data_IF_446784424690
#
_entry.id   IF_446784424690
#
_cell.length_a   1.000
_cell.length_b   1.000
_cell.length_c   1.000
_cell.angle_alpha   90.00
_cell.angle_beta   90.00
_cell.angle_gamma   90.00
#
_symmetry.space_group_name_H-M   'P 1'
#
loop_
_entity.id
_entity.type
_entity.pdbx_description
1 polymer ?
#
# COMPACT_ATOMS: atom_id res chain seq x y z
N UNK A 1 18.46 -52.28 -2.78
CA UNK A 1 18.20 -52.80 -4.11
C UNK A 1 18.19 -54.72 -3.20
N UNK A 2 16.94 -54.87 -2.77
CA UNK A 2 16.82 -56.26 -1.84
C UNK A 2 15.64 -56.88 -2.03
N UNK A 3 14.42 -56.35 -2.42
CA UNK A 3 12.86 -56.39 -2.00
C UNK A 3 12.53 -58.15 -3.15
N UNK A 4 13.70 -58.80 -3.92
CA UNK A 4 13.29 -59.76 -4.58
C UNK A 4 13.24 -59.27 -6.12
N UNK A 5 12.13 -60.60 -7.03
CA UNK A 5 11.45 -59.71 -7.88
C UNK A 5 9.49 -59.99 -8.06
N UNK A 6 9.51 -58.56 -7.86
CA UNK A 6 8.07 -58.36 -8.09
C UNK A 6 7.22 -57.39 -8.99
N UNK A 7 6.34 -57.27 -8.60
CA UNK A 7 5.59 -56.09 -9.83
C UNK A 7 5.34 -55.24 -8.57
N UNK A 8 5.62 -53.71 -9.19
CA UNK A 8 5.64 -52.63 -8.57
C UNK A 8 4.26 -51.94 -9.19
N UNK A 9 3.49 -51.51 -7.67
CA UNK A 9 2.04 -51.05 -8.29
C UNK A 9 2.20 -49.31 -7.46
N UNK A 10 1.64 -48.46 -8.14
CA UNK A 10 1.11 -47.41 -7.51
C UNK A 10 0.03 -47.00 -8.06
N UNK A 11 -0.68 -46.21 -6.96
CA UNK A 11 -1.67 -45.61 -7.11
C UNK A 11 -2.28 -44.58 -6.32
N UNK A 12 -2.92 -43.51 -6.78
CA UNK A 12 -2.71 -42.26 -6.03
C UNK A 12 -4.16 -42.28 -6.14
N UNK A 13 -4.98 -41.74 -5.27
CA UNK A 13 -6.44 -40.91 -5.18
C UNK A 13 -6.53 -39.78 -4.60
N UNK A 14 -7.69 -39.05 -4.23
CA UNK A 14 -7.72 -37.62 -3.92
C UNK A 14 -8.55 -37.83 -2.52
N UNK A 15 -9.29 -37.04 -1.53
CA UNK A 15 -9.70 -37.23 -0.70
C UNK A 15 -11.02 -37.39 -0.99
N UNK A 16 -11.43 -37.47 -1.93
CA UNK A 16 -13.32 -37.98 -2.18
C UNK A 16 -13.19 -39.39 -2.93
N UNK A 17 -11.89 -39.97 -3.25
CA UNK A 17 -11.17 -40.88 -3.55
C UNK A 17 -10.98 -41.41 -5.42
N UNK A 18 -10.97 -40.46 -6.15
CA UNK A 18 -11.21 -40.25 -7.35
C UNK A 18 -9.77 -40.45 -7.39
N UNK A 19 -9.60 -41.35 -8.73
CA UNK A 19 -7.92 -41.08 -8.69
C UNK A 19 -7.03 -40.09 -9.57
N UNK A 20 -5.67 -40.41 -9.27
CA UNK A 20 -5.12 -39.46 -9.82
C UNK A 20 -3.85 -40.07 -10.62
N UNK A 21 -2.99 -39.93 -11.82
CA UNK A 21 -2.79 -40.28 -12.77
C UNK A 21 -1.40 -40.51 -12.69
N UNK A 22 -0.66 -41.03 -12.15
CA UNK A 22 0.75 -41.59 -12.22
C UNK A 22 1.43 -42.03 -13.29
N UNK A 23 2.77 -40.88 -13.81
CA UNK A 23 3.46 -41.80 -14.75
C UNK A 23 4.47 -42.84 -14.05
N UNK A 24 4.83 -43.73 -14.42
CA UNK A 24 5.85 -44.65 -13.99
C UNK A 24 6.87 -45.16 -15.35
N UNK A 25 7.81 -44.82 -14.92
CA UNK A 25 9.05 -45.38 -16.19
C UNK A 25 9.79 -46.06 -15.23
N UNK A 26 10.13 -47.20 -15.58
CA UNK A 26 11.11 -48.34 -15.35
C UNK A 26 12.66 -47.77 -15.76
N UNK A 27 13.86 -47.80 -15.03
CA UNK A 27 15.13 -47.25 -15.55
C UNK A 27 15.65 -48.79 -15.31
N UNK A 28 15.29 -49.98 -15.62
CA UNK A 28 16.20 -51.01 -15.87
C UNK A 28 17.16 -51.42 -15.05
N UNK A 29 17.22 -50.88 -14.20
CA UNK A 29 18.45 -51.38 -12.97
C UNK A 29 18.16 -51.23 -11.13
N UNK A 30 16.31 -51.57 -11.60
CA UNK A 30 15.84 -52.01 -10.20
C UNK A 30 15.43 -50.92 -9.87
N UNK A 31 15.37 -49.67 -9.91
CA UNK A 31 14.91 -48.08 -10.04
C UNK A 31 13.60 -48.03 -10.55
N UNK A 32 12.72 -47.10 -9.76
CA UNK A 32 11.57 -46.71 -11.15
C UNK A 32 11.70 -45.22 -10.59
N UNK A 33 11.01 -44.39 -11.96
CA UNK A 33 10.90 -42.71 -12.06
C UNK A 33 9.60 -42.55 -11.81
N UNK A 34 8.58 -41.90 -10.84
CA UNK A 34 7.52 -41.56 -11.26
C UNK A 34 7.06 -40.48 -10.64
N UNK A 35 5.74 -39.85 -11.41
CA UNK A 35 5.70 -38.56 -11.26
C UNK A 35 4.01 -38.46 -11.39
N UNK A 36 3.47 -37.56 -10.75
CA UNK A 36 2.18 -37.32 -10.41
C UNK A 36 1.96 -35.53 -10.74
N UNK A 37 1.14 -35.42 -10.97
CA UNK A 37 0.54 -34.11 -11.00
C UNK A 37 -0.17 -33.62 -10.27
N UNK A 38 -0.71 -32.83 -9.53
CA UNK A 38 -1.90 -32.78 -8.68
C UNK A 38 -2.74 -31.96 -9.13
N UNK A 39 -4.00 -31.84 -9.83
CA UNK A 39 -4.82 -30.88 -10.11
C UNK A 39 -5.65 -30.14 -9.33
N UNK A 40 -5.64 -30.26 -7.93
CA UNK A 40 -6.47 -29.44 -7.09
C UNK A 40 -5.28 -29.59 -5.64
N UNK A 41 -5.27 -28.27 -5.21
CA UNK A 41 -4.38 -28.47 -4.26
C UNK A 41 -4.84 -29.23 -2.98
N UNK A 42 -5.24 -30.34 -2.90
CA UNK A 42 -6.13 -31.12 -2.12
C UNK A 42 -5.07 -32.12 -1.17
N UNK A 43 -5.73 -33.04 -0.12
CA UNK A 43 -5.21 -33.75 0.59
C UNK A 43 -5.57 -35.24 -0.29
N UNK A 44 -4.15 -35.90 -0.67
CA UNK A 44 -4.32 -37.11 -1.74
C UNK A 44 -3.57 -38.15 -0.96
N UNK A 45 -3.93 -39.34 -1.04
CA UNK A 45 -3.16 -40.77 -0.61
C UNK A 45 -2.12 -41.36 -1.74
N UNK A 46 -1.22 -41.16 -1.71
CA UNK A 46 -0.37 -42.48 -2.61
C UNK A 46 0.51 -43.40 -1.96
N UNK A 47 -0.53 -44.83 -2.64
CA UNK A 47 -0.20 -45.96 -1.98
C UNK A 47 1.06 -46.77 -3.49
N UNK A 48 1.91 -47.66 -2.44
CA UNK A 48 3.27 -48.01 -3.18
C UNK A 48 2.98 -49.73 -2.57
N UNK A 49 3.02 -50.64 -3.51
CA UNK A 49 2.55 -51.51 -3.72
C UNK A 49 3.62 -52.24 -4.45
N UNK A 50 4.64 -53.57 -3.34
CA UNK A 50 5.81 -54.11 -4.38
C UNK A 50 5.19 -55.93 -3.90
N UNK A 51 4.90 -56.55 -4.80
CA UNK A 51 4.72 -58.08 -4.91
C UNK A 51 3.14 -58.05 -4.32
N UNK A 52 2.16 -57.00 -4.76
CA UNK A 52 1.07 -57.09 -3.69
C UNK A 52 1.22 -56.41 -2.30
N UNK A 53 1.86 -56.22 -1.55
CA UNK A 53 2.00 -56.18 -0.07
C UNK A 53 2.59 -54.55 -0.48
N UNK A 54 1.82 -53.71 0.54
CA UNK A 54 2.22 -52.41 0.41
C UNK A 54 3.56 -52.11 1.47
N UNK A 55 4.56 -51.19 1.07
CA UNK A 55 5.70 -51.14 1.47
C UNK A 55 5.52 -50.37 2.56
N UNK A 56 6.47 -50.19 3.19
CA UNK A 56 6.86 -49.54 4.32
C UNK A 56 6.89 -47.95 4.24
N UNK A 57 6.01 -47.55 5.49
CA UNK A 57 5.11 -46.06 4.87
C UNK A 57 4.29 -46.20 3.86
N UNK A 58 3.68 -46.86 3.17
CA UNK A 58 2.50 -47.13 2.78
C UNK A 58 1.55 -47.42 3.05
N UNK A 59 0.28 -46.72 3.23
CA UNK A 59 0.10 -45.16 2.23
C UNK A 59 0.50 -44.11 2.66
N UNK A 60 1.12 -43.59 1.80
CA UNK A 60 1.50 -42.13 1.79
C UNK A 60 0.57 -41.13 2.00
N UNK A 61 0.36 -40.06 3.28
CA UNK A 61 -1.05 -38.99 3.11
C UNK A 61 0.11 -37.80 2.68
N UNK A 62 -0.63 -37.01 1.21
CA UNK A 62 0.37 -35.76 0.93
C UNK A 62 -0.44 -34.49 1.18
N UNK A 63 -0.58 -33.36 1.75
CA UNK A 63 -0.97 -32.29 1.97
C UNK A 63 -0.57 -31.73 0.59
N UNK A 64 -1.40 -31.25 -0.22
CA UNK A 64 -1.32 -30.33 -1.38
C UNK A 64 -1.90 -28.84 -0.86
N UNK A 65 -1.00 -28.38 -0.71
CA UNK A 65 -1.26 -26.86 -0.27
C UNK A 65 -1.08 -25.62 -2.04
N UNK A 66 -2.24 -24.90 -2.22
CA UNK A 66 -1.71 -23.88 -3.44
C UNK A 66 -0.73 -23.40 -3.64
N UNK A 67 0.32 -23.75 -2.74
CA UNK A 67 1.84 -23.00 -3.08
C UNK A 67 1.22 -21.67 -3.05
N UNK A 68 2.56 -20.70 -2.73
CA UNK A 68 2.64 -18.91 -2.78
C UNK A 68 2.80 -18.88 -4.13
N UNK A 69 2.32 -17.85 -4.58
CA UNK A 69 2.32 -17.49 -5.78
C UNK A 69 2.42 -15.84 -5.94
N UNK A 70 3.83 -14.84 -5.15
CA UNK A 70 3.61 -13.43 -5.04
C UNK A 70 3.30 -12.86 -6.72
N UNK A 71 3.98 -13.68 -7.73
CA UNK A 71 3.56 -12.90 -9.09
C UNK A 71 2.05 -12.69 -9.72
N UNK A 72 1.41 -13.47 -8.60
CA UNK A 72 0.17 -13.28 -9.12
C UNK A 72 -0.87 -12.38 -8.27
N UNK A 73 -0.22 -11.72 -7.02
CA UNK A 73 -0.64 -10.93 -6.83
C UNK A 73 -1.28 -9.03 -7.77
N UNK A 74 -2.55 -8.97 -7.36
CA UNK A 74 -2.99 -7.17 -7.88
C UNK A 74 -3.04 -6.40 -7.45
N UNK A 75 -2.68 -5.25 -7.27
CA UNK A 75 -2.63 -4.04 -6.42
C UNK A 75 -2.99 -3.09 -6.91
N UNK A 76 -4.26 -2.74 -6.93
CA UNK A 76 -4.84 -1.52 -7.84
C UNK A 76 -6.06 -0.61 -7.32
N UNK A 77 -6.73 0.70 -7.36
CA UNK A 77 -7.25 1.89 -6.89
C UNK A 77 -6.27 3.13 -6.64
N UNK A 78 -7.37 4.01 -6.22
CA UNK A 78 -7.17 5.89 -6.07
C UNK A 78 -5.37 5.61 -5.28
N UNK A 79 -5.19 4.65 -4.21
CA UNK A 79 -4.14 5.00 -3.59
C UNK A 79 -2.80 5.06 -4.31
N UNK A 80 -2.59 4.27 -5.22
CA UNK A 80 -1.62 3.84 -5.98
C UNK A 80 -0.87 4.29 -7.42
N UNK A 81 -2.01 5.20 -7.28
CA UNK A 81 -2.24 6.09 -9.11
C UNK A 81 -1.26 7.17 -9.02
N UNK A 82 -0.36 6.94 -9.80
CA UNK A 82 0.76 8.44 -10.43
C UNK A 82 0.19 9.59 -10.06
N UNK A 83 -1.01 9.82 -10.30
CA UNK A 83 -1.28 10.88 -10.12
C UNK A 83 -3.06 11.34 -9.17
N UNK A 84 -3.36 12.57 -8.88
CA UNK A 84 -4.45 12.73 -8.26
C UNK A 84 -4.33 13.23 -6.71
N UNK A 85 -3.79 12.24 -6.18
CA UNK A 85 -3.29 12.28 -4.81
C UNK A 85 -3.50 13.42 -4.14
N UNK A 86 -4.16 13.96 -3.30
CA UNK A 86 -3.83 15.37 -2.48
C UNK A 86 -3.81 15.22 -1.34
N UNK A 87 -2.72 15.86 0.10
CA UNK A 87 -2.57 15.48 1.49
C UNK A 87 -3.32 15.93 1.98
N UNK A 88 -4.10 15.05 3.08
CA UNK A 88 -4.97 15.35 4.02
C UNK A 88 -6.36 14.81 3.39
N UNK A 89 -6.36 13.90 2.38
CA UNK A 89 -7.50 13.51 1.71
C UNK A 89 -7.71 12.06 1.71
N UNK A 90 -8.49 11.33 2.80
CA UNK A 90 -8.44 9.81 2.62
C UNK A 90 -8.09 9.01 1.44
N UNK A 91 -7.77 7.87 1.50
CA UNK A 91 -7.67 7.02 0.17
C UNK A 91 -7.23 5.95 0.39
N UNK A 92 -7.46 4.86 -0.70
CA UNK A 92 -7.42 3.79 -0.63
C UNK A 92 -6.82 2.44 -1.55
N UNK A 93 -6.26 1.84 -1.29
CA UNK A 93 -6.26 0.67 -2.57
C UNK A 93 -6.42 -0.49 -2.25
N UNK A 94 -6.69 -1.66 -3.15
CA UNK A 94 -7.06 -3.23 -3.04
C UNK A 94 -5.51 -3.77 -3.49
N UNK A 95 -5.46 -4.99 -2.34
CA UNK A 95 -4.74 -6.00 -2.71
C UNK A 95 -5.60 -7.05 -3.12
N UNK A 96 -5.14 -7.59 -4.47
CA UNK A 96 -6.20 -9.11 -5.00
C UNK A 96 -5.03 -10.10 -4.19
N UNK A 97 -5.53 -10.97 -3.75
CA UNK A 97 -4.79 -11.93 -3.55
C UNK A 97 -5.40 -13.28 -3.90
N UNK A 98 -6.60 -13.33 -4.81
CA UNK A 98 -7.67 -14.39 -4.89
C UNK A 98 -6.40 -15.55 -6.19
N UNK A 99 -5.76 -15.19 -6.50
CA UNK A 99 -5.22 -16.17 -7.46
C UNK A 99 -3.73 -16.00 -7.07
N UNK A 100 -3.24 -15.96 -5.65
CA UNK A 100 -1.85 -15.68 -5.58
C UNK A 100 -1.60 -17.09 -4.43
N UNK A 101 -2.86 -17.96 -3.53
CA UNK A 101 -2.42 -19.17 -3.13
C UNK A 101 -2.54 -18.76 -1.75
N UNK A 102 -2.02 -19.81 -1.00
CA UNK A 102 -1.37 -19.28 1.06
C UNK A 102 -0.64 -18.79 0.67
N UNK A 103 -0.72 -17.14 1.62
CA UNK A 103 0.66 -16.70 2.26
C UNK A 103 -0.01 -15.30 2.89
N UNK A 104 1.07 -14.78 3.57
CA UNK A 104 0.59 -13.61 4.25
C UNK A 104 0.59 -11.76 3.62
N UNK A 105 -0.29 -11.28 3.75
CA UNK A 105 0.52 -9.87 3.30
C UNK A 105 0.68 -9.00 4.32
N UNK A 106 1.98 -8.74 3.24
CA UNK A 106 2.80 -7.51 4.57
C UNK A 106 2.86 -6.28 3.53
N UNK A 107 2.35 -4.90 4.31
CA UNK A 107 2.40 -4.26 3.50
C UNK A 107 3.19 -2.59 4.67
N UNK A 108 4.26 -1.64 3.99
CA UNK A 108 4.64 -0.75 4.19
C UNK A 108 4.67 0.20 3.34
N UNK A 109 4.03 1.48 4.10
CA UNK A 109 4.08 2.64 3.64
C UNK A 109 4.72 4.07 3.84
N UNK A 110 5.65 4.23 3.38
CA UNK A 110 6.43 5.80 3.81
C UNK A 110 6.76 7.13 2.51
N UNK A 111 7.13 8.04 3.40
CA UNK A 111 7.49 9.30 2.90
C UNK A 111 8.50 9.42 2.94
N UNK A 112 9.22 10.24 1.76
CA UNK A 112 10.07 10.93 1.44
C UNK A 112 10.61 11.79 2.45
N UNK A 113 11.83 12.34 3.20
CA UNK A 113 12.58 13.60 3.70
C UNK A 113 11.68 14.14 3.09
N UNK A 114 11.15 15.72 4.38
CA UNK A 114 10.67 16.81 4.32
C UNK A 114 9.07 16.88 3.97
N UNK A 115 8.67 15.60 4.38
CA UNK A 115 7.34 15.49 3.95
C UNK A 115 6.43 15.43 5.41
N UNK A 116 7.29 14.97 6.53
CA UNK A 116 6.33 15.46 7.92
C UNK A 116 7.71 15.55 8.98
N UNK A 117 8.60 15.20 8.25
CA UNK A 117 9.81 15.59 9.26
C UNK A 117 10.80 15.63 7.94
N UNK A 118 12.35 15.75 8.70
CA UNK A 118 13.63 15.66 8.14
C UNK A 118 14.11 14.57 7.82
N UNK A 119 13.47 13.72 7.80
CA UNK A 119 13.94 11.54 7.77
C UNK A 119 12.59 11.24 7.34
N UNK A 120 12.97 10.15 6.50
CA UNK A 120 11.95 8.80 6.10
C UNK A 120 11.01 9.14 7.27
N UNK A 121 9.76 8.56 7.03
CA UNK A 121 8.80 8.30 8.58
C UNK A 121 7.74 7.11 7.56
N UNK A 122 7.69 6.42 7.99
CA UNK A 122 6.67 5.70 8.19
C UNK A 122 5.23 6.11 8.07
N UNK A 123 3.73 5.54 7.60
CA UNK A 123 2.87 6.31 7.53
C UNK A 123 1.64 5.14 8.17
N UNK A 124 0.85 5.63 9.19
CA UNK A 124 0.09 4.38 9.44
C UNK A 124 -0.96 4.60 8.39
N UNK A 125 -1.96 3.13 8.53
CA UNK A 125 -2.60 2.43 7.52
C UNK A 125 -3.50 1.76 8.44
N UNK A 126 -4.72 1.50 7.83
CA UNK A 126 -5.75 0.36 7.94
C UNK A 126 -6.03 -0.42 7.10
N UNK A 127 -5.97 -1.86 7.50
CA UNK A 127 -5.89 -3.07 6.14
C UNK A 127 -6.92 -4.04 6.99
N UNK A 128 -8.46 -3.75 6.27
CA UNK A 128 -9.45 -4.48 6.14
C UNK A 128 -9.38 -5.39 5.12
N UNK A 129 -9.42 -6.57 5.45
CA UNK A 129 -9.93 -8.17 5.00
C UNK A 129 -11.53 -8.18 4.58
N UNK A 130 -11.53 -8.52 3.46
CA UNK A 130 -12.84 -8.48 2.37
C UNK A 130 -12.91 -10.07 2.70
N UNK A 131 -14.01 -10.24 2.09
CA UNK A 131 -14.21 -12.05 1.44
C UNK A 131 -13.44 -11.98 0.30
N UNK A 132 -13.48 -13.09 -0.54
CA UNK A 132 -12.72 -13.48 -1.97
C UNK A 132 -11.14 -13.01 -1.71
N UNK A 133 -10.44 -13.30 -0.75
CA UNK A 133 -8.94 -12.89 -0.33
C UNK A 133 -8.41 -11.98 -1.07
N UNK A 134 -9.15 -10.41 -0.82
CA UNK A 134 -8.72 -9.34 -1.37
C UNK A 134 -8.54 -8.18 0.28
N UNK A 135 -7.83 -7.38 0.04
CA UNK A 135 -7.42 -6.55 1.41
C UNK A 135 -7.48 -4.83 0.86
N UNK A 136 -8.48 -4.29 1.27
CA UNK A 136 -8.26 -2.91 1.57
C UNK A 136 -7.35 -2.34 2.53
N UNK A 137 -6.40 -1.67 1.74
CA UNK A 137 -5.64 -0.33 2.45
C UNK A 137 -6.24 0.65 2.43
N UNK A 138 -6.44 1.44 3.61
CA UNK A 138 -6.87 2.86 3.58
C UNK A 138 -5.34 3.22 4.37
N UNK A 139 -5.46 4.43 3.97
CA UNK A 139 -4.59 5.61 4.51
C UNK A 139 -4.44 6.86 4.52
N UNK A 140 -4.36 8.01 4.79
CA UNK A 140 -4.19 9.60 4.93
C UNK A 140 -2.67 9.87 4.69
N UNK A 141 -2.42 10.51 3.59
CA UNK A 141 -1.12 11.23 3.37
C UNK A 141 -0.91 12.71 4.44
N UNK A 142 -0.72 12.55 5.22
CA UNK A 142 -0.11 13.69 5.90
C UNK A 142 0.47 15.33 5.35
N UNK A 143 0.87 15.19 4.61
CA UNK A 143 1.68 15.82 3.46
C UNK A 143 1.57 15.89 2.11
N UNK A 144 2.26 16.81 0.93
CA UNK A 144 2.69 17.09 -0.10
C UNK A 144 4.22 16.49 -0.29
N UNK A 145 4.19 15.43 -1.00
CA UNK A 145 5.56 14.85 -1.83
C UNK A 145 5.43 13.55 -2.23
N UNK A 146 6.61 12.84 -1.73
CA UNK A 146 6.86 11.24 -2.74
C UNK A 146 6.66 10.54 -1.80
N UNK A 147 5.85 9.68 -1.58
CA UNK A 147 6.01 8.35 -0.77
C UNK A 147 5.99 6.59 -1.83
N UNK A 148 6.64 5.37 -0.97
CA UNK A 148 6.65 4.49 -1.10
C UNK A 148 5.62 4.03 -0.83
N UNK A 149 4.89 2.81 -1.59
CA UNK A 149 3.89 1.55 -0.73
C UNK A 149 5.12 0.15 -1.74
N UNK A 150 5.22 -0.50 0.00
CA UNK A 150 6.03 -1.84 -0.50
C UNK A 150 4.53 -2.99 -0.06
N UNK A 151 4.55 -3.64 -0.98
CA UNK A 151 3.83 -4.60 -0.86
C UNK A 151 4.60 -6.00 -0.79
N UNK A 152 4.59 -6.92 -0.35
CA UNK A 152 4.80 -8.62 0.17
C UNK A 152 4.12 -9.43 -0.19
N UNK A 153 3.77 -10.83 -0.58
CA UNK A 153 3.30 -11.38 -0.58
C UNK A 153 4.05 -12.66 0.46
N UNK A 154 3.71 -13.49 1.49
CA UNK A 154 4.31 -14.55 2.08
C UNK A 154 5.90 -14.30 2.06
N UNK A 155 6.07 -12.93 2.47
CA UNK A 155 7.88 -12.68 2.50
C UNK A 155 8.55 -12.35 1.42
N UNK A 156 7.90 -12.59 -0.20
CA UNK A 156 8.41 -11.78 -0.76
C UNK A 156 7.74 -10.87 -1.63
N UNK A 157 8.21 -9.88 -2.26
CA UNK A 157 8.20 -8.85 -3.12
C UNK A 157 7.00 -9.00 -4.51
N UNK A 158 6.23 -8.40 -4.43
CA UNK A 158 4.90 -8.64 -5.89
C UNK A 158 5.83 -8.10 -6.88
N UNK A 159 5.10 -8.06 -8.16
CA UNK A 159 5.84 -7.66 -9.93
C UNK A 159 5.75 -5.99 -9.33
N UNK A 160 4.99 -5.25 -9.06
CA UNK A 160 5.08 -3.46 -8.98
C UNK A 160 4.96 -2.96 -7.60
N UNK A 161 5.78 -3.87 -6.45
CA UNK A 161 6.41 -3.43 -5.58
C UNK A 161 7.59 -3.29 -5.71
N UNK A 162 7.89 -1.60 -5.58
CA UNK A 162 7.49 -0.72 -5.15
C UNK A 162 6.43 0.25 -5.97
N UNK A 163 5.63 0.52 -5.38
CA UNK A 163 4.41 1.52 -5.98
C UNK A 163 5.59 2.84 -5.50
N UNK A 164 5.84 3.79 -6.27
CA UNK A 164 6.22 4.88 -5.80
C UNK A 164 5.25 6.41 -6.47
N UNK A 165 4.76 6.84 -6.12
CA UNK A 165 3.38 7.89 -5.60
C UNK A 165 3.92 9.73 -5.35
N UNK A 166 3.19 10.07 -5.86
CA UNK A 166 3.16 11.67 -5.65
C UNK A 166 1.96 12.39 -4.90
N UNK A 167 1.86 13.04 -3.76
CA UNK A 167 0.84 13.21 -3.25
C UNK A 167 1.18 15.11 -3.58
N UNK A 168 -0.01 15.36 -3.90
CA UNK A 168 0.23 16.93 -4.31
C UNK A 168 -0.53 17.89 -3.26
N UNK A 169 -0.61 19.27 -2.83
CA UNK A 169 -0.98 20.03 -2.03
C UNK A 169 -2.61 19.80 -2.08
N UNK A 170 -3.17 19.63 -1.24
CA UNK A 170 -4.57 19.65 -1.29
C UNK A 170 -5.49 20.89 -1.00
N UNK A 171 -4.19 22.21 -1.45
CA UNK A 171 -4.93 23.56 -1.81
C UNK A 171 -3.73 24.40 -2.62
N UNK A 172 -4.20 25.30 -3.33
CA UNK A 172 -3.54 26.53 -4.20
C UNK A 172 -3.90 27.73 -4.23
N UNK A 173 -2.12 28.15 -3.16
CA UNK A 173 -2.08 29.57 -3.16
C UNK A 173 -2.18 30.22 -4.00
N UNK A 174 -2.03 29.84 -5.42
CA UNK A 174 -1.76 30.82 -6.45
C UNK A 174 -3.58 31.60 -7.05
N UNK A 175 -4.57 30.77 -6.50
CA UNK A 175 -5.70 31.65 -6.55
C UNK A 175 -6.32 32.42 -4.97
N UNK A 176 -5.28 32.78 -3.67
CA UNK A 176 -5.82 33.45 -2.83
C UNK A 176 -5.30 35.11 -3.32
N UNK A 177 -5.90 35.88 -2.78
CA UNK A 177 -5.67 37.53 -3.70
C UNK A 177 -5.87 37.85 -1.84
N UNK A 178 -4.96 39.18 -2.11
CA UNK A 178 -4.81 40.02 -0.87
C UNK A 178 -5.17 41.17 -1.44
N UNK A 179 -5.62 42.27 -0.81
CA UNK A 179 -5.74 43.37 -1.04
C UNK A 179 -6.49 44.68 0.33
N UNK A 180 -6.18 45.55 0.20
CA UNK A 180 -6.85 46.72 0.99
C UNK A 180 -5.00 47.57 1.49
N UNK A 181 -5.64 49.09 2.23
CA UNK A 181 -5.16 50.10 2.36
C UNK A 181 -3.41 49.59 2.99
N UNK A 182 -3.70 48.73 3.99
CA UNK A 182 -2.38 47.82 4.64
C UNK A 182 -1.53 47.18 3.85
N UNK A 183 -1.67 47.12 2.72
CA UNK A 183 -0.87 46.61 1.27
C UNK A 183 -0.42 47.36 0.03
N UNK A 184 -0.81 48.50 0.84
CA UNK A 184 -0.46 50.00 -0.51
C UNK A 184 0.97 50.24 -0.39
N UNK A 185 1.60 50.91 -1.66
CA UNK A 185 2.76 51.00 -1.79
C UNK A 185 3.02 52.61 -0.26
N UNK A 186 1.92 52.94 -0.33
CA UNK A 186 1.81 54.30 -0.03
C UNK A 186 0.72 54.90 0.77
N UNK A 187 1.01 55.60 1.82
CA UNK A 187 -0.10 56.19 2.78
C UNK A 187 -0.02 54.68 4.09
N UNK A 188 0.48 54.06 4.22
CA UNK A 188 0.86 53.66 5.94
C UNK A 188 1.47 54.17 6.65
N UNK A 189 0.99 55.15 7.67
CA UNK A 189 1.45 55.77 8.73
C UNK A 189 1.75 54.96 10.13
N UNK A 190 3.01 55.40 10.29
CA UNK A 190 3.76 54.41 11.84
C UNK A 190 2.43 54.82 13.00
N UNK A 191 1.95 53.81 13.91
CA UNK A 191 1.50 54.10 14.94
C UNK A 191 -0.21 54.35 14.30
N UNK A 192 -0.27 54.09 12.90
CA UNK A 192 -1.81 54.18 12.38
C UNK A 192 -2.09 52.81 12.37
N UNK A 193 -3.48 52.36 12.85
CA UNK A 193 -3.95 50.92 12.90
C UNK A 193 -4.61 51.25 11.19
N UNK A 194 -4.46 50.01 9.91
CA UNK A 194 -4.61 49.55 8.82
C UNK A 194 -4.64 47.89 8.91
N UNK A 195 -5.49 47.71 7.64
CA UNK A 195 -5.72 46.53 7.30
C UNK A 195 -5.80 46.10 5.91
N UNK A 196 -5.82 44.88 5.51
CA UNK A 196 -6.25 44.14 4.21
C UNK A 196 -7.09 42.85 4.59
N UNK A 197 -7.75 42.78 3.27
CA UNK A 197 -8.77 41.20 3.05
C UNK A 197 -7.74 39.99 2.69
N UNK A 198 -7.73 39.14 2.68
CA UNK A 198 -7.17 37.95 2.05
C UNK A 198 -8.19 37.20 2.17
N UNK A 199 -8.52 36.74 0.40
CA UNK A 199 -9.66 35.73 0.13
C UNK A 199 -8.99 34.84 -0.38
N UNK A 200 -9.40 33.55 0.31
CA UNK A 200 -8.98 32.27 -0.47
C UNK A 200 -10.30 31.28 -1.00
N UNK A 201 -11.77 32.09 -1.41
CA UNK A 201 -11.97 30.88 -2.33
C UNK A 201 -11.37 30.07 -3.42
N UNK A 202 -12.20 29.15 -3.60
CA UNK A 202 -11.20 27.88 -4.50
C UNK A 202 -9.75 27.56 -4.10
N UNK A 203 -8.93 28.23 -3.22
CA UNK A 203 -7.98 28.05 -2.95
C UNK A 203 -7.66 26.32 -2.66
N UNK A 204 -8.73 26.13 -1.57
CA UNK A 204 -8.81 24.47 -0.60
C UNK A 204 -8.78 25.08 0.28
N UNK A 205 -8.21 24.55 1.24
CA UNK A 205 -8.21 24.18 2.90
C UNK A 205 -7.16 24.37 3.41
N UNK A 206 -6.15 25.19 3.76
CA UNK A 206 -5.22 25.50 4.46
C UNK A 206 -4.92 26.60 5.39
N UNK A 207 -3.96 26.62 6.14
CA UNK A 207 -4.03 27.75 7.44
C UNK A 207 -3.56 29.03 6.58
N UNK A 208 -4.04 30.26 7.00
CA UNK A 208 -3.23 31.31 6.66
C UNK A 208 -2.39 31.30 7.47
N UNK A 209 -1.04 31.94 7.01
CA UNK A 209 -0.05 32.42 7.95
C UNK A 209 0.73 33.71 7.62
N UNK A 210 0.59 34.65 8.65
CA UNK A 210 0.47 35.62 8.44
C UNK A 210 1.86 36.62 9.21
N UNK A 211 3.25 36.43 8.49
CA UNK A 211 3.94 37.58 8.67
C UNK A 211 4.73 39.06 8.41
N UNK A 212 5.23 39.85 9.29
CA UNK A 212 6.02 41.10 9.27
C UNK A 212 7.27 40.89 9.56
N UNK A 213 8.03 41.58 7.88
CA UNK A 213 9.24 41.65 8.62
C UNK A 213 9.85 43.08 8.28
N UNK A 214 10.27 43.29 9.04
CA UNK A 214 10.63 44.80 9.19
C UNK A 214 12.60 44.96 8.45
N UNK A 215 12.58 46.17 8.14
CA UNK A 215 14.17 46.39 7.95
C UNK A 215 15.06 46.85 8.56
N UNK A 216 14.75 47.13 10.25
CA UNK A 216 15.67 47.45 11.36
C UNK A 216 15.58 46.87 12.51
N UNK A 217 16.19 47.19 13.95
CA UNK A 217 16.12 46.40 14.67
C UNK A 217 14.52 46.87 15.91
N UNK A 218 14.39 45.73 15.67
CA UNK A 218 12.66 45.74 16.52
C UNK A 218 11.60 44.81 16.06
N UNK A 219 10.20 44.66 16.36
CA UNK A 219 9.47 44.02 16.05
C UNK A 219 8.68 45.26 14.90
N UNK A 220 8.72 44.36 13.47
CA UNK A 220 8.03 45.40 12.25
C UNK A 220 6.71 45.99 12.48
N UNK A 221 5.68 45.25 12.94
CA UNK A 221 4.35 46.06 13.76
C UNK A 221 4.39 45.76 15.35
N UNK A 222 3.75 47.02 16.09
CA UNK A 222 3.44 46.74 17.49
C UNK A 222 2.37 45.79 17.35
N UNK A 223 1.62 45.70 17.07
CA UNK A 223 0.21 44.08 17.30
C UNK A 223 -0.32 44.12 15.66
N UNK A 224 -0.95 42.74 15.78
CA UNK A 224 -1.52 42.58 14.37
C UNK A 224 -2.48 41.52 15.08
N UNK A 225 -3.86 41.09 14.36
CA UNK A 225 -5.04 39.76 14.74
C UNK A 225 -5.13 39.62 13.14
N UNK A 226 -5.72 38.24 13.04
CA UNK A 226 -6.04 37.67 12.18
C UNK A 226 -7.35 37.33 12.40
N UNK A 227 -8.78 37.78 11.44
CA UNK A 227 -10.11 37.27 11.97
C UNK A 227 -10.56 36.85 11.03
N UNK A 228 -10.75 35.71 10.86
CA UNK A 228 -11.57 34.14 10.07
C UNK A 228 -12.92 34.94 9.82
N UNK A 229 -13.43 35.33 8.64
CA UNK A 229 -14.62 35.72 8.71
C UNK A 229 -15.70 34.89 7.98
N UNK A 230 -15.42 33.52 8.04
CA UNK A 230 -16.26 32.54 7.60
C UNK A 230 -16.82 32.70 6.47
N UNK A 231 -16.37 33.59 5.52
CA UNK A 231 -16.88 33.75 4.39
C UNK A 231 -16.25 33.48 3.11
N UNK A 232 -14.81 32.65 3.63
CA UNK A 232 -14.02 32.08 2.83
C UNK A 232 -12.75 33.62 2.64
N UNK A 233 -12.91 34.16 3.79
CA UNK A 233 -11.99 35.16 3.23
C UNK A 233 -11.73 35.52 5.11
N UNK A 234 -10.13 36.10 5.23
CA UNK A 234 -9.37 36.30 6.20
C UNK A 234 -9.63 38.22 6.75
N UNK A 235 -9.38 39.04 7.20
CA UNK A 235 -9.38 39.99 7.77
C UNK A 235 -8.02 40.33 8.28
N UNK A 236 -7.10 40.47 8.07
CA UNK A 236 -6.03 41.04 8.98
C UNK A 236 -6.11 42.58 9.07
N UNK A 237 -5.92 42.97 10.58
CA UNK A 237 -5.48 44.31 10.99
C UNK A 237 -3.88 44.33 12.05
N UNK A 238 -3.71 45.57 11.68
CA UNK A 238 -2.09 45.75 12.34
C UNK A 238 -2.18 47.11 12.07
N UNK A 239 -0.59 47.19 13.28
CA UNK A 239 -0.61 48.78 13.62
C UNK A 239 1.02 48.62 13.23
N UNK A 240 1.94 49.29 12.24
CA UNK A 240 2.74 49.60 12.16
C UNK A 240 3.96 50.13 13.41
#
# INVERSE_FOLDING_TARGET
RAAGKGPLKLYAQDAEGFPIDIKVKDNGDGTFHCVYVPTKAMKHTVIVAWGGVNTPNSPFRVSGGEGSHPSRVKVHGPGVEKTGLKANEPTYFTVDCSEAGQGDVSIGIKCAPGVVGPLEADIDFDIIKNDNDTFTVKYTAPGAGLYTIMVLFANQEIPSSPFRIKVDPSHDATKVKAEGPGLSRTGVEVGTPTHFRVQTRGAGKAPLDVRFVGSGPGPAVADFEVINNHDYSYTVKYTP
#
